data_IF_965787147984
#
_entry.id   IF_965787147984
#
_cell.length_a   1.000
_cell.length_b   1.000
_cell.length_c   1.000
_cell.angle_alpha   90.00
_cell.angle_beta   90.00
_cell.angle_gamma   90.00
#
_symmetry.space_group_name_H-M   'P 1'
#
loop_
_entity.id
_entity.type
_entity.pdbx_description
1 polymer ?
#
# COMPACT_ATOMS: atom_id res chain seq x y z
N UNK A 1 -9.79 19.54 -10.47
CA UNK A 1 -9.88 19.24 -8.99
C UNK A 1 -11.04 18.03 -8.71
N UNK A 2 -10.09 16.68 -7.98
CA UNK A 2 -10.42 15.60 -7.49
C UNK A 2 -10.77 16.07 -5.89
N UNK A 3 -11.91 16.14 -5.45
CA UNK A 3 -11.87 16.43 -4.17
C UNK A 3 -11.66 15.17 -3.54
N UNK A 4 -10.50 15.52 -2.46
CA UNK A 4 -10.14 14.14 -1.39
C UNK A 4 -11.03 13.73 -0.71
N UNK A 5 -11.60 12.87 -1.07
CA UNK A 5 -13.23 12.12 -0.59
C UNK A 5 -12.72 11.87 0.82
N UNK A 6 -12.28 12.46 2.00
CA UNK A 6 -11.84 12.11 3.09
C UNK A 6 -12.52 10.95 3.80
N UNK A 7 -11.96 9.94 3.85
CA UNK A 7 -12.40 8.27 4.54
C UNK A 7 -13.65 8.80 6.00
N UNK A 8 -14.82 8.26 5.79
CA UNK A 8 -15.30 8.79 7.23
C UNK A 8 -15.00 7.28 8.04
N UNK A 9 -14.69 8.81 9.01
CA UNK A 9 -14.06 8.41 10.62
C UNK A 9 -14.24 7.13 10.98
N UNK A 10 -15.24 6.42 10.69
CA UNK A 10 -16.14 4.82 11.49
C UNK A 10 -15.24 4.01 10.16
N UNK A 11 -15.04 4.16 9.12
CA UNK A 11 -13.97 3.38 8.09
C UNK A 11 -12.67 3.06 8.14
N UNK A 12 -11.93 4.41 8.51
CA UNK A 12 -10.67 4.44 9.69
C UNK A 12 -10.64 3.31 10.94
N UNK A 13 -11.39 3.67 11.38
CA UNK A 13 -11.29 2.62 12.86
C UNK A 13 -11.69 1.48 12.57
N UNK A 14 -12.51 1.06 11.29
CA UNK A 14 -12.43 -0.45 11.16
C UNK A 14 -11.12 -0.68 10.63
N UNK A 15 -10.37 0.17 9.72
CA UNK A 15 -8.96 -0.36 8.94
C UNK A 15 -8.21 -0.02 10.03
N UNK A 16 -7.91 0.42 10.57
CA UNK A 16 -7.33 0.48 11.96
C UNK A 16 -7.40 -0.82 12.79
N UNK A 17 -8.41 -1.38 13.11
CA UNK A 17 -9.14 -2.50 13.29
C UNK A 17 -8.26 -4.11 12.85
N UNK A 18 -8.51 -3.68 11.32
CA UNK A 18 -8.29 -4.80 10.47
C UNK A 18 -6.45 -5.01 11.00
N UNK A 19 -5.79 -3.41 10.64
CA UNK A 19 -3.91 -3.32 10.84
C UNK A 19 -3.86 -4.13 11.93
N UNK A 20 -4.19 -3.91 13.27
CA UNK A 20 -4.55 -4.20 14.83
C UNK A 20 -4.58 -5.94 14.44
N UNK A 21 -5.51 -6.25 14.07
CA UNK A 21 -5.45 -7.75 13.97
C UNK A 21 -4.61 -8.89 13.15
N UNK A 22 -3.86 -7.91 12.27
CA UNK A 22 -2.61 -8.34 11.14
C UNK A 22 -1.63 -8.46 12.33
N UNK A 23 -1.31 -7.46 13.14
CA UNK A 23 -0.15 -6.90 13.26
C UNK A 23 -0.17 -8.19 14.87
N UNK A 24 -1.23 -8.30 15.70
CA UNK A 24 -1.10 -9.47 16.52
C UNK A 24 -1.37 -10.90 15.90
N UNK A 25 -0.77 -10.69 14.71
CA UNK A 25 -0.89 -12.35 13.88
C UNK A 25 -2.42 -13.30 13.65
N UNK A 26 -3.25 -11.98 13.06
CA UNK A 26 -4.39 -13.10 12.77
C UNK A 26 -4.83 -13.42 11.75
N UNK A 27 -4.82 -14.27 11.15
CA UNK A 27 -4.33 -14.64 9.28
C UNK A 27 -5.73 -14.16 9.04
N UNK A 28 -6.18 -13.66 7.62
CA UNK A 28 -6.57 -12.94 7.28
C UNK A 28 -7.71 -13.75 6.47
N UNK A 29 -7.83 -14.86 6.45
CA UNK A 29 -8.71 -15.91 6.22
C UNK A 29 -9.73 -15.97 7.15
N UNK A 30 -9.40 -15.63 8.37
CA UNK A 30 -9.92 -15.84 9.79
C UNK A 30 -10.36 -15.07 10.51
N UNK A 31 -10.12 -13.81 9.64
CA UNK A 31 -11.00 -12.67 10.69
C UNK A 31 -12.55 -12.78 10.20
N UNK A 32 -12.92 -11.80 11.29
CA UNK A 32 -14.41 -11.77 10.95
C UNK A 32 -14.99 -10.21 11.75
N UNK A 33 -15.99 -9.82 10.69
CA UNK A 33 -16.49 -8.77 10.87
C UNK A 33 -16.31 -8.43 12.09
N UNK A 34 -17.29 -9.18 12.91
CA UNK A 34 -17.93 -8.93 14.31
C UNK A 34 -16.76 -9.00 14.99
N UNK A 35 -15.63 -9.32 14.73
CA UNK A 35 -14.33 -9.44 15.64
C UNK A 35 -13.69 -7.35 15.00
N UNK A 36 -13.35 -7.37 13.97
CA UNK A 36 -12.78 -6.61 13.69
C UNK A 36 -13.91 -5.00 13.91
N UNK A 37 -15.51 -5.26 13.88
CA UNK A 37 -16.12 -4.22 14.30
C UNK A 37 -15.95 -4.30 15.82
N UNK A 38 -16.07 -5.18 16.61
CA UNK A 38 -15.69 -4.73 17.74
C UNK A 38 -14.36 -4.46 18.46
N UNK A 39 -13.06 -4.78 18.28
CA UNK A 39 -12.34 -4.13 18.21
C UNK A 39 -11.91 -2.51 17.94
N UNK A 40 -12.82 -2.26 16.79
CA UNK A 40 -13.22 -0.92 16.07
C UNK A 40 -14.47 0.60 17.42
N UNK A 41 -15.08 -0.65 17.78
CA UNK A 41 -15.83 -0.27 18.95
C UNK A 41 -17.16 0.11 18.02
N UNK A 42 -17.79 0.02 17.29
CA UNK A 42 -18.48 0.00 15.94
C UNK A 42 -19.78 -1.06 16.01
N UNK A 43 -20.81 -1.00 16.02
CA UNK A 43 -21.75 -1.91 15.51
C UNK A 43 -22.09 -3.20 14.32
N UNK A 44 -22.17 -3.98 14.37
CA UNK A 44 -22.02 -4.72 13.35
C UNK A 44 -23.00 -4.16 11.69
N UNK A 45 -24.35 -3.85 12.20
CA UNK A 45 -24.75 -3.20 11.24
C UNK A 45 -24.41 -2.02 10.65
N UNK A 46 -23.61 -0.87 11.50
CA UNK A 46 -23.19 0.14 10.99
C UNK A 46 -21.69 -0.10 9.86
N UNK A 47 -21.58 -1.26 10.73
CA UNK A 47 -19.72 -1.56 9.72
C UNK A 47 -20.86 -2.00 7.86
N UNK A 48 -21.69 -2.37 7.75
CA UNK A 48 -22.11 -2.78 6.53
C UNK A 48 -23.74 -1.72 5.63
N UNK A 49 -23.16 -0.42 6.47
CA UNK A 49 -23.50 1.10 5.75
C UNK A 49 -22.50 0.94 4.83
N UNK A 50 -20.95 1.27 5.36
CA UNK A 50 -19.82 1.57 4.53
C UNK A 50 -19.23 0.52 3.81
N UNK A 51 -19.33 -0.83 3.81
CA UNK A 51 -18.46 -1.79 3.38
C UNK A 51 -19.70 -3.08 2.54
N UNK A 52 -19.54 -3.60 1.94
CA UNK A 52 -20.58 -4.47 0.86
C UNK A 52 -20.20 -5.89 1.62
N UNK A 53 -19.05 -6.35 2.25
CA UNK A 53 -18.40 -7.41 2.64
C UNK A 53 -17.33 -7.37 3.22
N UNK A 54 -16.88 -8.32 3.78
CA UNK A 54 -15.52 -8.79 5.01
C UNK A 54 -14.46 -8.63 3.73
N UNK A 55 -14.34 -9.06 2.38
CA UNK A 55 -12.91 -8.86 1.95
C UNK A 55 -13.02 -7.57 1.23
N UNK A 56 -13.74 -6.86 0.94
CA UNK A 56 -13.74 -5.67 0.97
C UNK A 56 -13.46 -4.42 2.02
N UNK A 57 -13.74 -4.60 3.22
CA UNK A 57 -13.20 -4.09 4.65
C UNK A 57 -11.77 -4.45 4.63
N UNK A 58 -11.91 -5.33 4.54
CA UNK A 58 -10.26 -6.23 4.75
C UNK A 58 -9.30 -5.61 3.38
N UNK A 59 -9.32 -5.49 1.93
CA UNK A 59 -9.05 -5.07 0.82
C UNK A 59 -8.93 -3.62 1.35
N UNK A 60 -9.44 -3.09 1.57
CA UNK A 60 -9.65 -1.39 1.50
C UNK A 60 -8.30 -1.14 2.99
N UNK A 61 -8.82 -2.42 3.98
CA UNK A 61 -7.57 -1.49 4.81
C UNK A 61 -6.66 -1.47 5.03
N UNK A 62 -5.99 -2.71 4.02
CA UNK A 62 -5.13 -3.00 3.60
C UNK A 62 -4.14 -2.22 2.57
N UNK A 63 -4.99 -1.83 1.30
CA UNK A 63 -4.48 -0.35 0.55
C UNK A 63 -4.60 0.86 1.20
N UNK A 64 -5.17 1.15 2.58
CA UNK A 64 -5.18 2.41 3.39
C UNK A 64 -4.01 1.94 4.04
N UNK A 65 -3.53 1.47 4.53
CA UNK A 65 -2.35 1.35 5.28
C UNK A 65 -1.32 1.25 4.30
N UNK A 66 -1.02 1.13 3.24
CA UNK A 66 -0.15 0.88 2.12
C UNK A 66 0.05 1.99 1.32
N UNK A 67 -1.25 2.85 1.37
CA UNK A 67 -1.08 4.01 0.87
C UNK A 67 -0.56 5.00 1.70
N UNK A 68 -0.87 4.84 3.32
CA UNK A 68 -0.07 5.67 4.23
C UNK A 68 1.01 5.40 4.29
N UNK A 69 1.84 3.82 4.01
CA UNK A 69 3.63 4.10 4.08
C UNK A 69 4.42 5.06 2.98
N UNK A 70 3.42 4.73 1.93
CA UNK A 70 4.03 5.48 0.47
C UNK A 70 4.04 6.84 0.30
N UNK A 71 2.73 7.92 1.46
CA UNK A 71 2.86 8.66 1.09
C UNK A 71 3.81 9.37 2.59
N UNK A 72 4.31 8.90 3.37
CA UNK A 72 5.66 9.08 3.88
C UNK A 72 6.84 8.71 3.15
N UNK A 73 7.08 7.81 2.31
CA UNK A 73 8.14 7.78 2.18
C UNK A 73 8.58 8.75 0.68
N UNK A 74 7.38 9.39 0.38
CA UNK A 74 7.32 10.13 -0.75
C UNK A 74 7.98 11.69 -0.10
N UNK A 75 7.64 12.06 1.25
CA UNK A 75 7.75 12.98 1.82
C UNK A 75 9.08 12.93 2.07
N UNK A 76 10.22 12.16 2.72
CA UNK A 76 11.48 11.85 2.67
C UNK A 76 12.50 11.54 1.16
N UNK A 77 11.79 11.30 -0.04
CA UNK A 77 12.59 11.24 -1.07
C UNK A 77 12.48 12.55 -1.71
N UNK A 78 11.56 13.35 -1.11
CA UNK A 78 11.05 14.96 -1.56
C UNK A 78 12.31 15.89 -1.35
N UNK A 79 12.45 15.22 0.63
CA UNK A 79 13.15 16.19 1.09
C UNK A 79 14.44 16.25 1.21
N UNK A 80 15.24 15.00 0.36
CA UNK A 80 16.42 14.54 0.34
C UNK A 80 17.57 14.84 -0.77
N UNK A 81 18.30 15.46 -0.94
CA UNK A 81 18.99 15.36 -1.63
C UNK A 81 19.72 14.54 -2.44
N UNK A 82 20.67 14.59 -3.64
CA UNK A 82 21.26 13.97 -4.35
C UNK A 82 20.63 12.63 -4.76
N UNK A 83 21.02 12.20 -6.10
CA UNK A 83 20.68 10.46 -6.33
C UNK A 83 20.67 9.54 -5.74
N UNK A 84 22.15 9.45 -5.41
CA UNK A 84 22.66 8.45 -4.31
C UNK A 84 21.38 8.03 -3.23
N UNK A 85 21.47 8.88 -2.54
CA UNK A 85 20.91 9.72 -1.15
C UNK A 85 19.05 9.15 -0.97
N UNK A 86 18.85 9.61 -2.27
CA UNK A 86 17.53 9.02 -2.74
C UNK A 86 17.21 7.62 -2.59
N UNK A 87 18.05 6.94 -3.56
CA UNK A 87 18.02 5.49 -3.74
C UNK A 87 18.68 4.81 -2.25
N UNK A 88 19.24 5.22 -1.59
CA UNK A 88 19.91 4.32 -0.61
C UNK A 88 18.69 4.33 0.26
N UNK A 89 17.78 6.10 0.77
CA UNK A 89 16.86 6.15 1.08
C UNK A 89 15.20 5.49 1.06
N UNK A 90 15.15 4.75 -0.66
CA UNK A 90 14.04 4.40 -0.44
C UNK A 90 14.31 2.69 -0.41
N UNK A 91 16.33 2.29 -0.98
CA UNK A 91 16.37 0.80 -0.23
C UNK A 91 16.03 0.16 1.28
N UNK A 92 16.86 1.51 1.89
CA UNK A 92 16.14 1.56 3.85
C UNK A 92 14.70 1.31 4.07
N UNK A 93 13.93 2.09 3.42
CA UNK A 93 12.63 1.68 4.11
C UNK A 93 12.16 0.53 3.28
N UNK A 94 12.46 -0.01 2.04
CA UNK A 94 11.75 -0.99 1.90
C UNK A 94 12.42 -2.03 2.48
N UNK A 95 13.71 -2.41 2.85
CA UNK A 95 14.28 -3.18 3.68
C UNK A 95 13.49 -3.15 5.08
N UNK A 96 12.89 -2.00 5.89
CA UNK A 96 12.43 -2.35 7.12
C UNK A 96 10.90 -2.46 6.82
N UNK A 97 10.23 -2.01 6.08
CA UNK A 97 9.15 -2.11 5.93
C UNK A 97 8.71 -3.82 5.51
N UNK A 98 9.95 -4.63 5.42
CA UNK A 98 9.49 -5.98 4.89
C UNK A 98 10.06 -6.70 6.31
N UNK A 99 10.89 -5.98 7.38
CA UNK A 99 10.84 -6.37 8.69
C UNK A 99 9.87 -5.64 9.49
N UNK A 100 9.46 -5.06 9.81
CA UNK A 100 8.62 -4.38 10.28
C UNK A 100 7.17 -4.12 9.91
N UNK A 101 6.65 -4.12 9.15
CA UNK A 101 5.33 -3.63 8.71
C UNK A 101 4.57 -5.03 7.89
N UNK A 102 4.21 -5.28 8.90
CA UNK A 102 3.28 -7.13 7.90
C UNK A 102 2.28 -7.01 7.20
N UNK A 103 1.67 -5.42 6.88
CA UNK A 103 0.78 -5.68 5.91
C UNK A 103 1.74 -5.45 4.11
N UNK A 104 2.76 -5.02 4.39
CA UNK A 104 4.23 -4.78 3.43
C UNK A 104 4.57 -6.39 2.86
N UNK A 105 4.70 -7.07 4.15
CA UNK A 105 5.37 -8.64 3.74
C UNK A 105 4.33 -9.06 3.65
N UNK A 106 3.13 -8.95 4.16
CA UNK A 106 1.81 -9.89 3.52
C UNK A 106 1.65 -9.73 1.96
N UNK A 107 1.53 -8.44 1.51
CA UNK A 107 1.25 -8.09 -0.03
C UNK A 107 2.39 -8.92 -1.10
N UNK A 108 3.56 -8.85 -0.55
CA UNK A 108 4.72 -9.69 -0.89
C UNK A 108 4.72 -11.10 -1.05
N UNK A 109 4.20 -11.68 0.13
CA UNK A 109 3.94 -13.30 0.05
C UNK A 109 2.65 -13.74 -0.45
N UNK A 110 1.87 -12.71 -0.80
CA UNK A 110 0.44 -13.08 -1.74
C UNK A 110 0.74 -12.38 -3.21
N UNK A 111 2.11 -11.59 -3.65
CA UNK A 111 2.55 -11.39 -4.87
C UNK A 111 3.09 -12.86 -5.45
N UNK A 112 4.03 -13.27 -4.54
CA UNK A 112 4.89 -14.46 -4.72
C UNK A 112 4.41 -16.15 -3.99
N UNK A 113 3.15 -15.98 -4.05
CA UNK A 113 2.10 -17.21 -3.98
C UNK A 113 2.68 -17.88 -2.83
N UNK A 114 2.91 -17.61 -2.15
CA UNK A 114 3.81 -18.10 -0.20
C UNK A 114 2.51 -17.70 0.61
N UNK A 115 1.57 -16.77 0.31
CA UNK A 115 0.86 -16.85 1.35
C UNK A 115 -0.66 -17.28 0.50
N UNK A 116 -1.40 -18.09 1.10
CA UNK A 116 -2.98 -18.08 -0.11
C UNK A 116 -3.96 -17.49 0.78
N UNK A 117 -4.52 -16.84 -0.29
CA UNK A 117 -6.04 -16.16 0.26
C UNK A 117 -7.11 -17.05 -0.56
N UNK A 118 -8.52 -16.55 -0.01
CA UNK A 118 -9.47 -16.84 -0.26
C UNK A 118 -10.04 -16.28 -1.77
N UNK A 119 -10.48 -16.66 -3.06
CA UNK A 119 -11.08 -16.53 -4.00
C UNK A 119 -11.62 -15.54 -3.67
N UNK A 120 -12.67 -14.95 -3.09
CA UNK A 120 -13.42 -14.25 -2.58
C UNK A 120 -12.79 -12.81 -2.12
N UNK A 121 -11.17 -12.83 -1.53
CA UNK A 121 -10.77 -12.09 -1.13
C UNK A 121 -9.84 -11.67 -2.10
N UNK A 122 -9.16 -12.46 -3.42
CA UNK A 122 -8.65 -12.42 -4.50
C UNK A 122 -9.51 -11.56 -5.43
N UNK A 123 -10.52 -11.95 -5.93
CA UNK A 123 -11.05 -10.74 -6.46
C UNK A 123 -11.52 -9.42 -5.92
N UNK A 124 -11.70 -9.58 -4.63
CA UNK A 124 -11.87 -7.74 -4.24
C UNK A 124 -10.20 -7.31 -4.41
N UNK A 125 -8.76 -8.13 -4.39
CA UNK A 125 -7.89 -7.22 -4.68
C UNK A 125 -7.87 -6.56 -6.13
N UNK A 126 -8.46 -7.71 -6.88
CA UNK A 126 -8.39 -7.37 -8.32
C UNK A 126 -9.09 -6.26 -9.02
N UNK A 127 -10.78 -6.03 -8.30
CA UNK A 127 -11.64 -5.17 -8.33
C UNK A 127 -10.67 -3.77 -7.87
N UNK A 128 -9.88 -3.70 -6.61
CA UNK A 128 -9.44 -2.44 -6.29
C UNK A 128 -8.10 -2.61 -7.12
N UNK A 129 -7.49 -2.79 -7.72
CA UNK A 129 -5.86 -2.64 -8.57
C UNK A 129 -6.78 -2.07 -10.02
N UNK A 130 -7.92 -2.59 -10.44
CA UNK A 130 -8.54 -2.01 -11.66
C UNK A 130 -9.86 -0.45 -11.81
N UNK A 131 -9.58 -0.28 -10.39
CA UNK A 131 -9.83 1.25 -9.97
C UNK A 131 -8.25 1.72 -9.87
N UNK A 132 -8.55 3.00 -10.32
CA UNK A 132 -7.26 4.19 -10.42
C UNK A 132 -6.95 3.46 -9.08
N UNK A 133 -5.73 3.07 -8.64
CA UNK A 133 -5.39 3.08 -7.05
C UNK A 133 -4.15 4.02 -6.71
N UNK A 134 -4.65 4.82 -5.77
CA UNK A 134 -3.99 5.99 -5.03
C UNK A 134 -2.56 5.53 -4.72
N UNK A 135 -2.38 4.06 -4.64
CA UNK A 135 -0.70 3.62 -4.28
C UNK A 135 -0.17 3.36 -5.32
N UNK A 136 -0.72 2.64 -6.68
CA UNK A 136 -0.14 3.03 -7.59
C UNK A 136 0.82 4.44 -8.19
N UNK A 137 -0.19 5.47 -8.44
CA UNK A 137 0.07 6.59 -8.61
C UNK A 137 1.47 7.26 -7.40
N UNK A 138 0.98 6.95 -6.30
CA UNK A 138 1.78 7.69 -5.03
C UNK A 138 3.11 6.56 -5.25
N UNK A 139 3.46 5.37 -5.61
CA UNK A 139 4.57 4.64 -6.35
C UNK A 139 5.56 5.26 -6.84
N UNK A 140 4.88 5.78 -8.54
CA UNK A 140 4.92 6.41 -9.68
C UNK A 140 6.03 7.30 -9.25
N UNK A 141 5.06 8.32 -8.43
CA UNK A 141 5.54 9.93 -7.89
C UNK A 141 7.41 9.52 -6.82
N UNK A 142 7.32 8.34 -6.31
CA UNK A 142 8.59 8.05 -5.60
C UNK A 142 9.60 7.67 -7.04
N UNK A 143 9.24 7.01 -7.93
CA UNK A 143 10.34 6.36 -9.03
C UNK A 143 10.90 7.64 -9.71
N UNK A 144 9.90 8.50 -10.02
CA UNK A 144 9.91 9.60 -11.16
C UNK A 144 10.68 10.88 -10.52
N UNK A 145 10.61 11.23 -8.75
CA UNK A 145 11.31 12.22 -7.99
C UNK A 145 13.05 11.61 -8.06
N UNK A 146 12.87 9.75 -7.58
CA UNK A 146 14.74 9.48 -7.91
C UNK A 146 14.99 9.78 -9.52
N UNK A 147 14.52 9.38 -10.50
CA UNK A 147 14.67 9.19 -11.31
C UNK A 147 15.50 10.62 -12.02
N UNK A 148 14.66 11.42 -12.01
CA UNK A 148 14.29 13.12 -12.67
C UNK A 148 15.45 13.68 -12.03
N UNK A 149 16.14 13.37 -10.63
CA UNK A 149 16.96 13.69 -10.42
C UNK A 149 18.58 13.50 -10.48
N UNK A 150 18.38 12.13 -10.89
CA UNK A 150 19.55 10.95 -11.38
C UNK A 150 20.03 11.59 -12.65
N UNK A 151 18.98 11.75 -13.35
CA UNK A 151 18.94 12.82 -14.76
C UNK A 151 19.57 14.33 -14.68
N UNK A 152 19.07 15.03 -13.56
CA UNK A 152 19.50 16.85 -13.74
C UNK A 152 21.03 16.30 -12.85
N UNK A 153 21.65 15.38 -12.42
CA UNK A 153 22.59 14.94 -11.83
C UNK A 153 23.86 14.51 -13.25
N UNK A 154 23.00 14.14 -14.15
CA UNK A 154 23.94 13.24 -15.07
C UNK A 154 24.55 11.78 -14.88
N UNK A 155 24.30 11.23 -14.00
CA UNK A 155 24.09 10.09 -13.65
C UNK A 155 23.53 9.23 -14.68
N UNK A 156 21.99 9.41 -14.94
CA UNK A 156 21.29 8.86 -15.88
C UNK A 156 20.73 9.21 -17.02
N UNK A 157 20.86 8.78 -18.34
CA UNK A 157 20.78 9.06 -19.40
C UNK A 157 19.28 9.25 -19.31
N UNK A 158 18.75 10.61 -19.78
CA UNK A 158 17.34 10.87 -20.49
C UNK A 158 16.74 9.70 -21.12
N UNK A 159 15.91 8.95 -20.40
CA UNK A 159 14.88 8.23 -21.40
C UNK A 159 13.61 8.48 -21.69
N UNK A 160 12.69 8.08 -21.95
CA UNK A 160 11.36 8.13 -21.93
C UNK A 160 11.01 7.33 -20.77
N UNK A 161 10.38 8.43 -19.56
CA UNK A 161 9.79 7.79 -18.73
C UNK A 161 9.00 6.60 -18.18
N UNK A 162 8.35 5.99 -19.27
CA UNK A 162 7.71 4.79 -19.33
C UNK A 162 8.87 3.49 -19.35
N UNK A 163 9.80 4.00 -19.88
CA UNK A 163 11.24 3.17 -20.14
C UNK A 163 11.90 3.09 -19.31
N UNK A 164 12.08 4.25 -18.57
CA UNK A 164 12.91 4.13 -16.92
C UNK A 164 12.02 3.46 -15.95
N UNK A 165 10.41 3.97 -15.51
CA UNK A 165 9.52 3.20 -15.01
C UNK A 165 9.64 1.49 -14.81
N UNK A 166 9.71 0.85 -16.78
CA UNK A 166 9.23 -0.22 -16.60
C UNK A 166 11.18 -0.88 -16.27
N UNK A 167 12.17 -0.09 -16.45
CA UNK A 167 13.51 -0.55 -15.70
C UNK A 167 13.25 -0.99 -14.39
N UNK A 168 12.89 0.62 -13.59
CA UNK A 168 13.24 0.15 -12.66
C UNK A 168 11.95 -0.50 -11.56
N UNK A 169 11.01 -1.10 -12.14
CA UNK A 169 10.11 -1.79 -11.63
C UNK A 169 10.42 -3.28 -11.81
N UNK A 170 10.96 -3.66 -12.93
CA UNK A 170 11.50 -4.94 -13.21
C UNK A 170 12.94 -5.73 -12.15
N UNK A 171 13.55 -4.40 -11.34
CA UNK A 171 14.19 -4.51 -10.84
C UNK A 171 13.76 -5.19 -9.09
N UNK A 172 12.44 -4.36 -9.17
CA UNK A 172 12.41 -4.48 -7.27
C UNK A 172 11.24 -5.71 -7.55
N UNK A 173 10.58 -6.32 -8.41
CA UNK A 173 9.50 -7.42 -8.99
C UNK A 173 10.45 -8.63 -8.96
N UNK A 174 11.46 -8.67 -9.09
CA UNK A 174 12.18 -9.91 -8.82
C UNK A 174 12.79 -10.28 -7.84
#
# INVERSE_FOLDING_TARGET
TMEDKKLPEKVILMYDAVIGMLEDGIDLNQMKVIDITKRAGIGKGTAYEYVSSKEELIVGALLYDIQKQFERIIGVITATDGFQSKVERILDWILDNFRECKTFALFARIGMGTYDISEHLQNEMRKAHTKECCVTNTLEQVVDEILECGVKEGILKPVKKELQRMAFGSQILI
#
